data_IF_991346033916
#
_entry.id   IF_991346033916
#
_cell.length_a   1.000
_cell.length_b   1.000
_cell.length_c   1.000
_cell.angle_alpha   90.00
_cell.angle_beta   90.00
_cell.angle_gamma   90.00
#
_symmetry.space_group_name_H-M   'P 1'
#
loop_
_entity.id
_entity.type
_entity.pdbx_description
1 polymer ?
#
# COMPACT_ATOMS: atom_id res chain seq x y z
N UNK A 1 -0.53 -3.55 14.31
CA UNK A 1 -0.44 -2.36 13.24
C UNK A 1 -1.95 -2.70 12.13
N UNK A 2 -2.95 -1.75 12.06
CA UNK A 2 -4.03 -2.46 10.96
C UNK A 2 -3.82 -1.47 9.80
N UNK A 3 -4.14 -2.45 8.94
CA UNK A 3 -3.46 -1.51 7.63
C UNK A 3 -4.90 -0.82 7.21
N UNK A 4 -4.84 0.19 6.26
CA UNK A 4 -6.04 1.38 5.67
C UNK A 4 -5.92 0.59 4.33
N UNK A 5 -6.80 -0.17 3.65
CA UNK A 5 -7.32 0.06 1.78
C UNK A 5 -8.28 1.06 1.82
N UNK A 6 -7.91 1.90 0.75
CA UNK A 6 -8.29 2.87 -0.26
C UNK A 6 -8.76 2.19 -1.35
N UNK A 7 -9.97 2.43 -1.57
CA UNK A 7 -10.41 1.49 -2.61
C UNK A 7 -10.79 2.52 -3.73
N UNK A 8 -10.46 2.78 -5.06
CA UNK A 8 -11.47 3.83 -6.15
C UNK A 8 -12.50 3.29 -6.37
N UNK A 9 -13.51 4.04 -6.15
CA UNK A 9 -14.45 4.05 -7.11
C UNK A 9 -14.96 3.66 -8.57
N UNK A 10 -15.50 2.69 -8.58
CA UNK A 10 -15.36 3.10 -10.92
C UNK A 10 -16.96 2.82 -10.62
N UNK A 11 -17.75 3.54 -11.67
CA UNK A 11 -19.16 2.89 -11.79
C UNK A 11 -19.36 2.14 -11.76
N UNK A 12 -21.06 1.95 -11.27
CA UNK A 12 -21.83 0.30 -11.18
C UNK A 12 -22.75 0.15 -11.04
N UNK A 13 -23.71 -0.61 -11.47
CA UNK A 13 -25.14 -0.70 -10.97
C UNK A 13 -26.02 0.60 -11.10
N UNK A 14 -26.52 1.63 -9.95
CA UNK A 14 -27.40 2.33 -10.36
C UNK A 14 -26.38 3.81 -10.18
N UNK A 15 -24.89 3.72 -9.75
CA UNK A 15 -24.18 5.04 -9.53
C UNK A 15 -23.33 5.08 -10.45
N UNK A 16 -23.08 6.57 -11.27
CA UNK A 16 -22.64 6.83 -12.72
C UNK A 16 -22.47 7.72 -12.70
N UNK A 17 -21.79 8.39 -11.55
CA UNK A 17 -20.98 9.73 -11.57
C UNK A 17 -19.24 9.09 -11.99
N UNK A 18 -18.62 9.99 -12.47
CA UNK A 18 -17.38 9.47 -12.69
C UNK A 18 -16.02 8.90 -11.77
N UNK A 19 -15.47 7.89 -11.95
CA UNK A 19 -14.73 7.40 -11.21
C UNK A 19 -14.33 8.19 -10.54
N UNK A 20 -13.35 7.85 -8.86
CA UNK A 20 -12.80 8.76 -8.46
C UNK A 20 -11.06 9.04 -9.05
N UNK A 21 -10.95 10.37 -8.95
CA UNK A 21 -9.76 10.49 -9.70
C UNK A 21 -7.99 9.67 -8.86
N UNK A 22 -7.35 9.01 -9.42
CA UNK A 22 -6.47 8.60 -9.10
C UNK A 22 -5.54 9.65 -8.17
N UNK A 23 -5.60 11.17 -8.57
CA UNK A 23 -5.03 12.30 -7.76
C UNK A 23 -5.59 12.38 -6.49
N UNK A 24 -6.65 12.37 -6.53
CA UNK A 24 -7.77 12.11 -5.35
C UNK A 24 -7.13 10.92 -4.31
N UNK A 25 -6.97 9.97 -4.94
CA UNK A 25 -6.48 8.60 -4.04
C UNK A 25 -5.01 8.73 -3.18
N UNK A 26 -4.16 9.51 -4.19
CA UNK A 26 -2.71 9.73 -3.59
C UNK A 26 -2.72 10.73 -2.73
N UNK A 27 -3.47 11.89 -2.94
CA UNK A 27 -3.63 12.62 -2.01
C UNK A 27 -4.03 12.61 -0.22
N UNK A 28 -5.46 11.74 -0.59
CA UNK A 28 -5.66 10.55 0.91
C UNK A 28 -4.79 9.84 1.19
N UNK A 29 -4.56 9.23 0.49
CA UNK A 29 -2.93 8.23 1.28
C UNK A 29 -1.78 9.14 1.39
N UNK A 30 -1.73 10.30 1.10
CA UNK A 30 -0.52 11.43 1.72
C UNK A 30 -1.23 11.95 3.11
N UNK A 31 -2.07 12.18 3.32
CA UNK A 31 -2.99 12.81 4.87
C UNK A 31 -2.92 11.47 5.29
N UNK A 32 -3.29 10.19 5.18
CA UNK A 32 -3.64 8.91 6.31
C UNK A 32 -2.37 8.55 6.51
N UNK A 33 -1.18 8.77 5.31
CA UNK A 33 0.28 7.78 5.92
C UNK A 33 0.83 8.93 6.70
N UNK A 34 0.81 10.24 7.07
CA UNK A 34 0.94 11.07 8.93
C UNK A 34 0.56 10.17 10.14
N UNK A 35 -0.76 9.30 9.73
CA UNK A 35 -1.50 9.47 10.69
C UNK A 35 -1.41 7.29 11.09
N UNK A 36 -0.94 6.80 10.01
CA UNK A 36 -1.30 5.06 9.68
C UNK A 36 0.12 4.76 8.56
N UNK A 37 0.71 3.96 9.43
CA UNK A 37 2.32 3.01 8.88
C UNK A 37 1.75 2.64 7.54
N UNK A 38 0.86 2.02 7.23
CA UNK A 38 0.30 0.85 6.36
C UNK A 38 -1.36 1.76 5.54
N UNK A 39 -0.76 2.52 4.64
CA UNK A 39 -2.07 3.24 3.76
C UNK A 39 -1.87 2.34 1.90
N UNK A 40 -2.82 1.43 1.73
CA UNK A 40 -2.94 0.77 0.54
C UNK A 40 -3.60 1.66 -0.22
N UNK A 41 -3.01 1.63 -1.73
CA UNK A 41 -4.47 2.07 -3.17
C UNK A 41 -4.55 0.92 -3.58
N UNK A 42 -5.93 -0.01 -3.22
CA UNK A 42 -6.89 -0.89 -4.03
C UNK A 42 -6.92 -0.79 -5.42
N UNK A 43 -7.54 -1.61 -5.70
CA UNK A 43 -7.94 -1.77 -7.51
C UNK A 43 -7.55 -0.48 -8.72
N UNK A 44 -6.32 -0.17 -8.33
CA UNK A 44 -5.68 0.99 -9.41
C UNK A 44 -4.37 0.77 -9.94
N UNK A 45 -3.89 -0.77 -9.27
CA UNK A 45 -2.60 -1.06 -9.39
C UNK A 45 -1.49 -0.09 -9.24
N UNK A 46 -1.70 1.07 -8.47
CA UNK A 46 -0.94 1.81 -7.82
C UNK A 46 -0.53 1.74 -6.13
N UNK A 47 0.50 2.19 -5.76
CA UNK A 47 0.46 2.44 -4.09
C UNK A 47 0.40 1.07 -3.39
N UNK A 48 0.85 -0.42 -3.38
CA UNK A 48 0.02 -1.54 -2.50
C UNK A 48 1.47 -1.89 -2.22
N UNK A 49 2.67 -1.12 -2.48
CA UNK A 49 3.93 -1.48 -2.31
C UNK A 49 4.19 -1.21 -0.08
N UNK A 50 4.77 -2.33 0.26
CA UNK A 50 4.77 -2.32 1.80
C UNK A 50 6.12 -1.99 2.16
N UNK A 51 6.86 -0.64 2.74
CA UNK A 51 7.79 -0.32 2.63
C UNK A 51 8.64 -0.50 4.28
N UNK A 52 9.78 -0.66 4.73
CA UNK A 52 10.37 -0.69 6.02
C UNK A 52 10.33 0.13 7.00
N UNK A 53 9.73 0.21 7.94
CA UNK A 53 9.23 1.62 8.89
C UNK A 53 10.33 2.14 9.25
N UNK A 54 12.05 1.26 9.20
CA UNK A 54 12.78 1.61 9.93
C UNK A 54 13.71 2.43 9.02
N UNK A 55 13.99 1.99 7.31
CA UNK A 55 15.22 2.03 6.09
C UNK A 55 14.57 2.91 4.99
N UNK A 56 12.82 2.69 4.89
CA UNK A 56 11.77 3.08 3.93
C UNK A 56 12.14 1.98 2.70
N UNK A 57 13.10 1.32 2.84
CA UNK A 57 13.12 0.15 1.49
C UNK A 57 11.87 -0.48 1.16
N UNK A 58 11.97 -0.63 0.17
CA UNK A 58 10.79 -1.35 -0.85
C UNK A 58 10.94 -3.03 -0.01
N UNK A 59 10.04 -3.50 0.91
CA UNK A 59 9.83 -4.83 1.36
C UNK A 59 9.09 -5.87 0.10
N UNK A 60 8.20 -5.28 -0.16
CA UNK A 60 6.84 -6.33 -0.68
C UNK A 60 6.73 -5.06 -1.77
N UNK A 61 6.77 -5.64 -3.23
CA UNK A 61 6.31 -4.76 -4.47
C UNK A 61 4.68 -5.89 -4.53
N UNK A 62 3.83 -4.86 -4.76
CA UNK A 62 2.35 -5.80 -5.33
C UNK A 62 1.99 -4.90 -6.87
N UNK A 63 1.71 -5.64 -7.83
CA UNK A 63 1.38 -5.10 -8.94
C UNK A 63 -0.13 -6.55 -9.71
N UNK A 64 -1.21 -5.80 -9.29
CA UNK A 64 -2.19 -6.24 -9.76
C UNK A 64 -1.98 -8.02 -8.61
N UNK A 65 -1.86 -8.87 -9.79
CA UNK A 65 -2.03 -10.53 -9.08
C UNK A 65 -0.58 -11.05 -8.37
N UNK A 66 0.63 -10.07 -9.11
CA UNK A 66 1.89 -10.24 -8.53
C UNK A 66 2.56 -9.46 -7.88
N UNK A 67 2.87 -10.55 -6.28
CA UNK A 67 3.81 -9.95 -5.30
C UNK A 67 5.64 -10.64 -5.67
N UNK A 68 5.69 -9.59 -5.23
CA UNK A 68 7.65 -9.48 -5.32
C UNK A 68 7.87 -9.69 -3.71
N UNK A 69 8.67 -10.14 -3.26
CA UNK A 69 9.90 -10.21 -1.89
C UNK A 69 10.80 -9.44 -2.58
N UNK A 70 11.14 -7.96 -2.04
CA UNK A 70 12.82 -7.10 -2.59
C UNK A 70 13.43 -6.74 -1.62
N UNK A 71 12.93 -6.38 -0.36
CA UNK A 71 14.43 -6.64 0.58
C UNK A 71 13.32 -6.51 2.04
N UNK A 72 12.99 -8.48 1.79
CA UNK A 72 12.20 -8.99 2.83
C UNK A 72 12.43 -10.56 2.93
N UNK A 73 13.43 -10.88 3.90
CA UNK A 73 13.93 -12.27 4.29
C UNK A 73 13.72 -13.05 5.49
N UNK A 74 12.90 -13.68 6.20
CA UNK A 74 13.28 -14.64 7.15
C UNK A 74 12.35 -13.69 8.60
N UNK A 75 11.60 -12.71 8.09
CA UNK A 75 10.50 -11.69 8.89
C UNK A 75 11.84 -10.62 9.43
N UNK A 76 12.97 -10.65 8.22
CA UNK A 76 13.56 -9.29 8.46
C UNK A 76 14.34 -8.05 7.09
N UNK A 77 13.98 -7.13 7.21
CA UNK A 77 14.86 -6.34 6.18
C UNK A 77 15.96 -6.40 5.87
N UNK A 78 16.16 -6.77 4.90
CA UNK A 78 17.49 -7.56 3.98
C UNK A 78 18.35 -5.81 4.11
N UNK A 79 17.89 -4.70 3.73
CA UNK A 79 18.43 -3.66 3.83
C UNK A 79 19.31 -2.78 5.20
N UNK A 80 18.64 -3.44 6.31
CA UNK A 80 18.65 -2.86 7.68
C UNK A 80 19.11 -3.22 8.46
N UNK A 81 18.33 -5.04 8.73
CA UNK A 81 18.45 -5.81 9.95
C UNK A 81 17.38 -5.59 10.76
N UNK A 82 16.20 -5.03 10.78
CA UNK A 82 15.38 -4.73 11.03
C UNK A 82 14.50 -5.82 11.41
N UNK A 83 14.11 -6.54 12.18
CA UNK A 83 12.47 -7.32 12.44
C UNK A 83 11.89 -7.04 11.79
N UNK A 84 10.96 -7.30 11.26
CA UNK A 84 9.28 -6.91 10.74
C UNK A 84 8.58 -7.73 11.56
N UNK A 85 7.27 -7.42 12.24
CA UNK A 85 7.08 -7.79 13.25
C UNK A 85 5.10 -7.73 12.78
N UNK A 86 5.48 -6.65 12.16
CA UNK A 86 3.77 -5.94 11.29
C UNK A 86 3.16 -6.90 10.35
N UNK A 87 2.02 -6.92 9.76
CA UNK A 87 0.88 -7.49 8.99
C UNK A 87 1.54 -7.04 7.29
N UNK A 88 1.97 -7.70 6.45
CA UNK A 88 2.54 -7.54 5.37
C UNK A 88 1.54 -7.96 4.39
N UNK A 89 -0.03 -7.03 4.31
CA UNK A 89 -1.24 -6.94 3.58
C UNK A 89 -0.83 -7.15 1.86
#
# INVERSE_FOLDING_TARGET
EIPLHLSRYHPAYHYDRPPTPESTLMQAREAARIHLPFVYLGNTGLGNDTRCLNCQALLIRRSYYRTEMVHFEEGRCTSCGAEIDYIIA
#
